data_IF_831258969633
#
_entry.id   IF_831258969633
#
_cell.length_a   1.000
_cell.length_b   1.000
_cell.length_c   1.000
_cell.angle_alpha   90.00
_cell.angle_beta   90.00
_cell.angle_gamma   90.00
#
_symmetry.space_group_name_H-M   'P 1'
#
loop_
_entity.id
_entity.type
_entity.pdbx_description
1 polymer ?
#
# COMPACT_ATOMS: atom_id res chain seq x y z
N UNK A 1 15.81 7.85 24.51
CA UNK A 1 15.63 9.27 24.54
C UNK A 1 16.38 9.57 25.09
N UNK A 2 16.75 11.11 24.55
CA UNK A 2 17.69 12.13 24.77
C UNK A 2 16.89 13.23 25.15
N UNK A 3 17.70 14.20 26.81
CA UNK A 3 16.97 15.60 26.75
C UNK A 3 18.05 16.77 26.34
N UNK A 4 18.18 17.39 26.04
CA UNK A 4 18.75 18.67 26.21
C UNK A 4 18.04 20.12 26.40
N UNK A 5 18.52 20.91 27.01
CA UNK A 5 19.09 20.31 28.14
C UNK A 5 18.64 19.59 29.33
N UNK A 6 19.48 18.23 30.22
CA UNK A 6 18.93 17.72 30.77
C UNK A 6 18.66 18.21 32.57
N UNK A 7 19.08 19.42 32.48
CA UNK A 7 19.05 20.41 33.86
C UNK A 7 20.10 21.42 33.48
N UNK A 8 19.72 22.56 34.36
CA UNK A 8 20.37 23.59 34.68
C UNK A 8 19.74 24.74 35.68
N UNK A 9 20.43 26.06 36.08
CA UNK A 9 19.63 27.06 36.76
C UNK A 9 19.01 27.99 35.83
N UNK A 10 17.47 28.06 36.37
CA UNK A 10 16.54 29.62 36.24
C UNK A 10 16.68 30.44 37.17
N UNK A 11 16.59 31.22 36.57
CA UNK A 11 16.54 32.42 37.37
C UNK A 11 14.93 32.42 37.68
N UNK A 12 14.64 33.55 38.88
CA UNK A 12 12.78 33.91 39.19
C UNK A 12 12.10 34.38 37.27
N UNK A 13 10.82 34.30 36.96
CA UNK A 13 10.59 34.69 36.15
C UNK A 13 10.92 33.99 34.88
N UNK A 14 12.51 33.93 34.69
CA UNK A 14 12.99 33.16 33.60
C UNK A 14 12.35 31.55 32.42
N UNK A 15 12.02 31.32 31.68
CA UNK A 15 11.88 30.27 30.86
C UNK A 15 13.00 29.31 30.18
N UNK A 16 13.05 28.36 29.66
CA UNK A 16 14.33 27.38 29.32
C UNK A 16 13.16 26.62 28.53
N UNK A 17 13.44 26.02 26.94
CA UNK A 17 13.25 25.26 26.22
C UNK A 17 13.94 23.99 26.30
N UNK A 18 13.34 23.14 26.90
CA UNK A 18 13.65 21.40 26.70
C UNK A 18 13.59 20.45 25.69
N UNK A 19 14.20 20.22 25.21
CA UNK A 19 13.81 19.03 23.87
C UNK A 19 14.48 17.94 24.33
N UNK A 20 13.19 17.08 23.79
CA UNK A 20 13.12 15.71 24.15
C UNK A 20 13.01 15.01 22.88
N UNK A 21 14.25 14.21 22.70
CA UNK A 21 14.05 13.44 21.33
C UNK A 21 14.20 12.02 21.36
N UNK A 22 13.78 11.36 20.28
CA UNK A 22 13.80 9.55 20.36
C UNK A 22 15.61 9.41 19.60
N UNK A 23 16.38 8.31 20.50
CA UNK A 23 17.85 8.29 20.00
C UNK A 23 17.04 6.83 19.26
N UNK A 24 18.46 6.51 18.51
CA UNK A 24 18.64 5.08 17.46
C UNK A 24 17.90 3.95 18.41
N UNK A 25 18.26 3.83 19.62
CA UNK A 25 17.63 2.46 20.01
C UNK A 25 15.89 2.20 19.55
N UNK A 26 15.08 3.50 19.36
CA UNK A 26 14.11 2.78 19.35
C UNK A 26 13.84 1.84 17.95
N UNK A 27 14.89 1.87 17.13
CA UNK A 27 15.18 0.99 16.07
C UNK A 27 15.03 -0.66 16.35
N UNK A 28 14.96 -0.53 18.35
CA UNK A 28 14.98 -2.02 18.60
C UNK A 28 13.73 -2.34 19.45
N UNK A 29 13.05 -1.60 18.93
CA UNK A 29 11.49 -2.01 19.86
C UNK A 29 10.65 -2.15 19.12
N UNK A 30 9.96 -3.11 19.63
CA UNK A 30 8.77 -3.94 18.81
C UNK A 30 7.42 -2.73 18.87
N UNK A 31 6.97 -2.66 17.56
CA UNK A 31 5.91 -2.20 17.35
C UNK A 31 5.05 -2.01 18.42
N UNK A 32 4.00 -0.54 18.46
CA UNK A 32 3.56 -0.69 19.80
C UNK A 32 3.37 0.39 20.23
N UNK A 33 2.57 0.96 21.11
CA UNK A 33 2.47 2.64 22.04
C UNK A 33 2.58 2.41 22.92
N UNK A 34 4.26 2.81 23.59
CA UNK A 34 4.80 3.47 24.43
C UNK A 34 4.72 4.54 25.46
N UNK A 35 4.56 4.54 26.27
CA UNK A 35 4.30 5.50 27.71
C UNK A 35 5.53 5.56 28.41
N UNK A 36 5.56 6.99 28.56
CA UNK A 36 6.91 7.39 29.16
C UNK A 36 6.48 8.66 30.04
N UNK A 37 7.59 9.29 30.73
CA UNK A 37 7.00 10.70 31.61
C UNK A 37 8.46 11.43 31.43
N UNK A 38 8.48 12.24 31.21
CA UNK A 38 9.22 13.83 31.54
C UNK A 38 9.53 14.36 32.95
N UNK A 39 10.08 13.74 34.39
CA UNK A 39 9.90 14.53 35.16
C UNK A 39 11.02 15.72 35.77
N UNK A 40 10.52 16.96 35.68
CA UNK A 40 10.91 18.05 36.24
C UNK A 40 11.34 18.09 38.08
N UNK A 41 12.25 18.00 38.31
CA UNK A 41 12.61 18.44 39.75
C UNK A 41 13.27 18.99 39.95
N UNK A 42 12.47 20.06 41.09
CA UNK A 42 12.79 21.53 41.90
C UNK A 42 13.76 21.39 42.79
N UNK A 43 15.28 21.40 42.71
CA UNK A 43 15.92 20.92 43.80
C UNK A 43 16.25 22.22 44.85
N UNK A 44 15.83 23.46 44.27
CA UNK A 44 15.93 24.70 45.57
C UNK A 44 15.22 24.33 46.54
N UNK A 45 13.67 24.09 46.39
CA UNK A 45 13.01 23.65 47.45
C UNK A 45 12.21 22.70 47.84
N UNK A 46 12.40 21.88 46.82
CA UNK A 46 11.78 20.59 46.36
C UNK A 46 10.12 20.70 46.18
N UNK A 47 9.50 21.54 45.93
CA UNK A 47 8.37 22.12 45.62
C UNK A 47 8.28 22.61 43.96
N UNK A 48 7.36 21.79 43.49
CA UNK A 48 7.17 22.36 41.63
C UNK A 48 7.36 21.32 40.86
N UNK A 49 7.84 20.69 41.52
CA UNK A 49 7.85 19.11 41.23
C UNK A 49 6.97 18.65 39.68
N UNK A 50 6.98 18.39 38.81
CA UNK A 50 5.89 18.17 37.49
C UNK A 50 6.60 17.17 36.87
N UNK A 51 5.80 16.30 36.49
CA UNK A 51 5.69 14.99 35.46
C UNK A 51 4.84 15.15 34.22
N UNK A 52 5.51 15.27 33.55
CA UNK A 52 4.90 15.76 31.97
C UNK A 52 4.65 14.45 30.89
N UNK A 53 3.12 13.76 30.94
CA UNK A 53 3.00 12.33 30.21
C UNK A 53 3.91 12.33 28.63
N UNK A 54 4.30 11.21 28.01
CA UNK A 54 4.69 11.55 26.68
C UNK A 54 4.27 10.03 26.44
N UNK A 55 3.87 10.21 24.95
CA UNK A 55 3.49 8.81 24.17
C UNK A 55 4.06 8.99 23.41
N UNK A 56 5.01 7.98 22.55
CA UNK A 56 5.31 7.40 21.46
C UNK A 56 4.59 6.05 20.67
N UNK A 57 4.65 6.11 19.62
CA UNK A 57 4.23 5.17 18.77
C UNK A 57 5.69 4.39 17.64
N UNK A 58 5.94 3.19 18.38
CA UNK A 58 6.75 2.37 17.56
C UNK A 58 5.98 1.88 16.56
N UNK A 59 6.35 2.11 15.10
CA UNK A 59 5.18 1.38 13.89
C UNK A 59 6.22 0.13 13.66
N UNK A 60 5.42 -0.60 13.12
CA UNK A 60 6.47 -1.80 11.83
C UNK A 60 6.88 -0.16 10.81
N UNK A 61 8.02 -0.37 10.31
CA UNK A 61 8.19 0.00 9.24
C UNK A 61 7.13 -0.33 8.55
N UNK A 62 6.24 0.89 7.65
CA UNK A 62 5.29 0.40 6.76
C UNK A 62 6.27 -0.44 5.70
N UNK A 63 6.10 -1.65 5.35
CA UNK A 63 7.68 -2.13 4.70
C UNK A 63 7.44 -1.22 3.31
N UNK A 64 8.29 -1.11 2.75
CA UNK A 64 8.24 -0.10 1.77
C UNK A 64 6.75 -0.51 0.59
N UNK A 65 5.84 -0.43 1.16
CA UNK A 65 4.79 -0.82 0.68
C UNK A 65 3.85 -0.09 -0.35
N UNK A 66 3.89 1.42 0.06
CA UNK A 66 3.50 2.34 -0.68
C UNK A 66 4.02 3.09 -1.70
N UNK A 67 3.57 3.11 -2.82
CA UNK A 67 4.38 3.80 -3.89
C UNK A 67 3.49 4.94 -5.42
N UNK A 68 4.15 5.65 -5.72
CA UNK A 68 3.46 6.53 -6.46
C UNK A 68 4.00 5.98 -8.19
N UNK A 69 3.11 6.38 -9.24
CA UNK A 69 3.77 6.17 -10.95
C UNK A 69 3.00 6.93 -11.05
N UNK A 70 4.12 7.98 -11.62
CA UNK A 70 3.82 9.53 -12.25
C UNK A 70 4.20 9.41 -13.69
N UNK A 71 3.51 10.32 -14.91
CA UNK A 71 3.49 10.39 -16.32
C UNK A 71 3.79 11.88 -15.94
N UNK A 72 5.79 11.37 -16.68
CA UNK A 72 6.01 13.54 -17.13
C UNK A 72 5.93 13.05 -18.84
N UNK A 73 5.88 13.94 -19.47
CA UNK A 73 5.91 14.62 -20.65
C UNK A 73 6.03 13.08 -21.24
N UNK A 74 5.14 12.13 -21.30
CA UNK A 74 5.07 10.77 -22.25
C UNK A 74 6.27 10.00 -21.07
N UNK A 75 6.38 9.77 -20.07
CA UNK A 75 7.83 9.16 -19.40
C UNK A 75 7.00 9.05 -17.98
N UNK A 76 7.10 7.60 -17.70
CA UNK A 76 6.59 7.37 -16.40
C UNK A 76 7.88 6.87 -15.49
N UNK A 77 7.45 7.29 -14.10
CA UNK A 77 8.62 7.78 -13.26
C UNK A 77 7.95 6.79 -12.18
N UNK A 78 8.53 6.05 -11.01
CA UNK A 78 7.72 5.43 -9.98
C UNK A 78 9.04 5.60 -8.67
N UNK A 79 8.31 6.30 -8.04
CA UNK A 79 8.56 6.58 -6.58
C UNK A 79 7.97 5.37 -5.28
N UNK A 80 8.91 5.16 -4.31
CA UNK A 80 8.55 4.40 -3.61
C UNK A 80 9.24 4.59 -1.95
N UNK A 81 8.66 4.49 -0.99
CA UNK A 81 8.83 4.54 0.52
C UNK A 81 9.45 3.92 0.98
N UNK A 82 10.75 3.45 0.99
CA UNK A 82 11.51 2.27 1.42
C UNK A 82 11.51 2.61 3.02
N UNK A 83 11.29 3.42 3.37
CA UNK A 83 11.76 3.37 4.72
C UNK A 83 10.57 3.65 6.08
N UNK A 84 9.30 3.68 4.70
CA UNK A 84 8.09 3.82 5.40
C UNK A 84 7.85 4.82 6.31
N UNK A 85 8.26 5.60 6.31
CA UNK A 85 7.53 6.98 6.97
C UNK A 85 6.35 8.04 6.36
N UNK A 86 6.11 7.80 5.28
CA UNK A 86 5.47 8.07 4.58
C UNK A 86 5.60 9.70 3.74
N UNK A 87 6.86 9.86 3.44
CA UNK A 87 7.24 11.09 3.12
C UNK A 87 8.00 11.11 1.94
N UNK A 88 8.42 11.90 0.85
CA UNK A 88 9.33 11.28 -0.06
C UNK A 88 10.99 12.59 0.54
N UNK A 89 11.80 11.45 0.82
CA UNK A 89 13.30 11.81 1.62
C UNK A 89 13.84 11.74 0.16
N UNK A 90 13.74 11.51 -0.73
CA UNK A 90 15.02 11.39 -2.11
C UNK A 90 15.44 9.82 -2.31
N UNK A 91 15.46 9.87 -3.29
CA UNK A 91 16.05 8.69 -4.04
C UNK A 91 17.22 7.41 -3.14
N UNK A 92 17.84 8.14 -2.48
CA UNK A 92 18.80 7.76 -1.32
C UNK A 92 18.41 6.93 -0.02
N UNK A 93 17.06 7.39 0.16
CA UNK A 93 16.69 6.82 1.16
C UNK A 93 15.37 6.24 1.30
N UNK A 94 14.35 7.04 -0.05
CA UNK A 94 13.79 6.18 -0.96
C UNK A 94 13.78 5.47 -1.93
N UNK A 95 13.56 4.63 -2.67
CA UNK A 95 13.54 4.10 -4.08
C UNK A 95 13.04 4.81 -5.21
N UNK A 96 13.62 5.30 -6.07
CA UNK A 96 13.13 5.83 -7.28
C UNK A 96 13.37 5.23 -9.07
N UNK A 97 12.46 4.96 -9.54
CA UNK A 97 13.23 4.77 -10.92
C UNK A 97 12.49 5.00 -11.98
N UNK A 98 12.95 4.87 -13.32
CA UNK A 98 12.38 5.50 -14.55
C UNK A 98 13.48 5.44 -16.03
N UNK A 99 13.02 5.97 -16.80
CA UNK A 99 11.38 5.83 -17.35
C UNK A 99 11.11 4.33 -17.52
N UNK A 100 9.99 4.40 -17.11
CA UNK A 100 9.59 2.67 -17.16
C UNK A 100 7.95 3.25 -17.27
N UNK A 101 7.34 2.70 -18.74
CA UNK A 101 6.08 3.08 -18.64
C UNK A 101 6.03 4.39 -19.79
N UNK A 102 4.71 5.19 -18.79
CA UNK A 102 4.49 6.84 -19.43
C UNK A 102 3.60 6.61 -20.76
N UNK A 103 3.38 5.65 -21.30
CA UNK A 103 2.24 6.04 -22.53
C UNK A 103 0.82 6.01 -21.89
N UNK A 104 0.44 6.02 -23.30
CA UNK A 104 -1.23 6.53 -23.02
C UNK A 104 -1.75 5.44 -23.30
N UNK A 105 -2.81 5.19 -21.92
CA UNK A 105 -3.51 4.06 -21.67
C UNK A 105 -2.53 2.87 -20.70
N UNK A 106 -1.29 3.43 -20.08
CA UNK A 106 -0.68 2.53 -19.12
C UNK A 106 -1.48 2.31 -17.78
N UNK A 107 -1.05 0.93 -17.37
CA UNK A 107 -1.85 1.03 -15.90
C UNK A 107 -0.20 0.29 -15.21
N UNK A 108 -0.15 0.82 -14.24
CA UNK A 108 1.07 0.53 -13.54
C UNK A 108 1.06 -1.12 -12.34
N UNK A 109 1.33 -1.72 -12.61
CA UNK A 109 1.27 -2.72 -11.49
C UNK A 109 2.47 -3.15 -10.75
N UNK A 110 2.79 -3.94 -9.77
CA UNK A 110 3.60 -4.47 -8.85
C UNK A 110 3.34 -5.58 -8.22
N UNK A 111 4.23 -6.51 -8.19
CA UNK A 111 3.97 -8.15 -8.09
C UNK A 111 5.43 -8.67 -7.77
N UNK A 112 5.02 -9.71 -7.25
CA UNK A 112 6.28 -10.79 -7.16
C UNK A 112 6.18 -11.12 -8.32
N UNK A 113 6.96 -11.19 -9.41
CA UNK A 113 7.31 -11.63 -10.64
C UNK A 113 8.36 -12.91 -10.54
N UNK A 114 7.68 -13.94 -10.61
CA UNK A 114 8.77 -15.27 -10.22
C UNK A 114 9.42 -15.65 -9.22
N UNK A 115 9.49 -15.06 -8.07
CA UNK A 115 9.65 -15.37 -6.68
C UNK A 115 11.14 -14.23 -6.80
N UNK A 116 11.11 -13.28 -7.44
CA UNK A 116 12.11 -12.61 -7.54
C UNK A 116 12.33 -11.65 -6.62
N UNK A 117 11.10 -11.17 -5.64
CA UNK A 117 10.90 -10.10 -5.08
C UNK A 117 10.18 -9.02 -6.05
N UNK A 118 9.04 -7.88 -5.16
CA UNK A 118 8.63 -6.91 -5.57
C UNK A 118 9.58 -6.64 -7.26
N UNK A 119 8.93 -5.63 -8.17
CA UNK A 119 8.77 -5.48 -9.16
C UNK A 119 8.18 -4.91 -9.86
N UNK A 120 8.33 -3.36 -11.02
CA UNK A 120 7.01 -3.05 -11.48
C UNK A 120 6.79 -3.83 -12.95
N UNK A 121 5.67 -3.11 -13.23
CA UNK A 121 5.34 -4.04 -14.36
C UNK A 121 4.20 -2.99 -14.82
N UNK A 122 4.00 -2.79 -16.33
CA UNK A 122 2.72 -2.20 -16.81
C UNK A 122 2.07 -3.09 -17.98
N UNK A 123 0.49 -2.72 -18.11
CA UNK A 123 -0.16 -3.19 -19.01
C UNK A 123 -0.54 -2.08 -19.56
N UNK A 124 -0.88 -2.43 -20.97
CA UNK A 124 -1.31 -1.53 -22.01
C UNK A 124 -1.84 -2.18 -23.19
N UNK A 125 -2.79 -2.35 -23.22
CA UNK A 125 -3.88 -2.81 -24.34
C UNK A 125 -3.58 -4.54 -24.59
N UNK A 126 -3.80 -5.16 -23.67
CA UNK A 126 -3.40 -6.45 -23.77
C UNK A 126 -1.89 -6.93 -23.90
N UNK A 127 -0.97 -5.90 -23.78
CA UNK A 127 0.55 -6.23 -23.43
C UNK A 127 1.07 -6.24 -22.34
N UNK A 128 1.68 -7.61 -21.23
CA UNK A 128 2.19 -6.68 -20.23
C UNK A 128 3.93 -6.90 -20.43
N UNK A 129 4.36 -5.51 -19.54
CA UNK A 129 5.57 -5.13 -19.56
C UNK A 129 6.25 -5.60 -18.82
N UNK A 130 6.71 -6.08 -17.92
CA UNK A 130 7.77 -6.07 -16.43
C UNK A 130 9.09 -6.20 -16.59
N UNK A 131 9.31 -5.35 -15.65
CA UNK A 131 10.85 -5.06 -15.12
C UNK A 131 11.60 -6.09 -14.68
N UNK A 132 11.74 -7.02 -15.31
CA UNK A 132 12.01 -8.68 -15.17
C UNK A 132 13.75 -8.72 -14.57
N UNK A 133 14.43 -7.70 -14.88
CA UNK A 133 15.51 -7.58 -14.37
C UNK A 133 15.93 -6.25 -13.00
N UNK A 134 14.87 -5.79 -12.47
CA UNK A 134 14.34 -4.81 -11.94
C UNK A 134 15.79 -3.50 -12.00
N UNK A 135 15.57 -3.54 -13.28
CA UNK A 135 17.03 -2.10 -13.09
C UNK A 135 16.13 -1.07 -12.93
N UNK A 136 14.88 -0.55 -13.06
CA UNK A 136 14.10 0.37 -12.63
C UNK A 136 13.43 0.64 -14.53
N UNK A 137 14.27 -0.04 -15.37
CA UNK A 137 14.21 1.15 -16.44
C UNK A 137 14.09 0.31 -17.89
N UNK A 138 13.25 0.58 -18.86
CA UNK A 138 12.84 -0.17 -20.21
C UNK A 138 13.86 -0.31 -20.55
N UNK A 139 14.87 -1.83 -21.01
CA UNK A 139 15.89 -2.87 -21.51
C UNK A 139 15.46 -3.68 -22.18
N UNK A 140 14.43 -3.32 -23.09
CA UNK A 140 13.89 -4.13 -24.15
C UNK A 140 13.34 -5.64 -24.00
N UNK A 141 12.17 -6.60 -24.45
CA UNK A 141 11.64 -7.25 -24.19
C UNK A 141 12.90 -8.19 -23.90
N UNK A 142 14.12 -8.67 -23.98
CA UNK A 142 15.03 -10.06 -23.66
C UNK A 142 15.27 -10.08 -22.57
N UNK A 143 15.82 -8.70 -22.02
CA UNK A 143 15.65 -8.40 -20.49
C UNK A 143 14.79 -7.77 -19.30
N UNK A 144 13.53 -7.02 -20.29
CA UNK A 144 12.49 -7.08 -20.02
C UNK A 144 11.74 -8.25 -20.54
N UNK A 145 10.52 -8.63 -19.40
CA UNK A 145 9.58 -10.01 -20.14
C UNK A 145 8.63 -9.10 -21.08
N UNK A 146 7.84 -9.41 -22.03
CA UNK A 146 6.95 -8.98 -22.79
C UNK A 146 5.81 -10.13 -22.67
N UNK A 147 4.87 -10.19 -22.24
CA UNK A 147 3.25 -10.88 -22.81
C UNK A 147 2.55 -10.26 -23.40
N UNK A 148 2.08 -11.09 -24.47
CA UNK A 148 0.73 -10.82 -25.25
C UNK A 148 -0.23 -11.71 -25.06
N UNK A 149 -1.58 -10.89 -25.05
CA UNK A 149 -2.87 -11.51 -25.66
C UNK A 149 -3.86 -12.34 -23.53
N UNK A 150 -3.41 -11.85 -23.01
CA UNK A 150 -3.81 -11.77 -21.61
C UNK A 150 -4.73 -10.72 -21.49
N UNK A 151 -5.71 -10.25 -21.76
CA UNK A 151 -6.73 -9.72 -21.90
C UNK A 151 -6.13 -8.30 -23.18
N UNK A 152 -6.93 -7.05 -23.14
CA UNK A 152 -6.99 -6.13 -24.48
C UNK A 152 -8.02 -5.87 -25.20
N UNK A 153 -9.23 -6.10 -24.16
CA UNK A 153 -10.59 -5.60 -24.80
C UNK A 153 -10.55 -4.04 -23.57
N UNK A 154 -10.89 -3.17 -24.20
CA UNK A 154 -10.70 -1.72 -24.00
C UNK A 154 -11.25 -1.15 -22.55
N UNK A 155 -12.35 -2.72 -22.15
CA UNK A 155 -13.45 -2.73 -21.14
C UNK A 155 -12.37 -3.42 -19.68
N UNK A 156 -11.10 -3.98 -20.24
CA UNK A 156 -10.39 -4.97 -18.69
C UNK A 156 -9.56 -3.83 -18.50
N UNK A 157 -9.75 -4.43 -17.34
CA UNK A 157 -8.90 -3.55 -15.74
C UNK A 157 -7.99 -4.97 -15.27
N UNK A 158 -6.38 -4.26 -15.23
CA UNK A 158 -5.27 -5.28 -15.35
C UNK A 158 -5.65 -5.78 -13.57
N UNK A 159 -5.36 -7.12 -13.19
CA UNK A 159 -5.12 -7.31 -11.68
C UNK A 159 -4.18 -8.32 -11.20
N UNK A 160 -3.41 -8.25 -10.46
CA UNK A 160 -2.04 -9.31 -9.84
C UNK A 160 -2.01 -9.69 -8.99
N UNK A 161 -1.76 -10.56 -8.31
CA UNK A 161 -1.70 -11.31 -6.87
C UNK A 161 -1.28 -13.08 -7.40
N UNK A 162 -1.23 -13.92 -5.65
CA UNK A 162 -0.73 -14.70 -5.92
C UNK A 162 -1.95 -15.66 -5.44
N UNK A 163 -2.88 -15.93 -6.70
CA UNK A 163 -4.10 -16.58 -6.90
C UNK A 163 -4.13 -18.42 -6.55
N UNK A 164 -2.23 -18.67 -6.31
CA UNK A 164 -1.90 -20.04 -5.84
C UNK A 164 -1.68 -20.47 -4.18
N UNK A 165 -1.52 -19.23 -3.58
CA UNK A 165 -0.39 -18.68 -1.94
C UNK A 165 0.80 -19.51 -2.35
N UNK A 166 1.69 -19.27 -3.84
CA UNK A 166 2.65 -20.11 -3.93
C UNK A 166 3.72 -18.89 -3.79
N UNK A 167 3.41 -18.05 -3.38
CA UNK A 167 4.64 -16.51 -3.23
C UNK A 167 4.91 -16.05 -4.31
N UNK A 168 4.31 -16.25 -5.87
CA UNK A 168 4.60 -15.41 -6.43
C UNK A 168 3.21 -14.72 -7.17
N UNK A 169 3.42 -13.59 -7.51
CA UNK A 169 2.28 -13.06 -8.54
C UNK A 169 2.12 -13.62 -10.14
N UNK A 170 0.43 -13.41 -9.95
CA UNK A 170 0.27 -13.75 -11.39
C UNK A 170 -0.24 -13.11 -12.03
N UNK A 171 -0.57 -12.61 -13.61
CA UNK A 171 -1.27 -11.59 -13.87
C UNK A 171 -2.78 -12.05 -14.31
N UNK A 172 -4.04 -10.77 -13.94
CA UNK A 172 -5.26 -11.24 -14.39
C UNK A 172 -6.00 -9.96 -15.00
N UNK A 173 -6.85 -10.29 -15.23
CA UNK A 173 -7.92 -8.75 -15.26
C UNK A 173 -9.07 -9.16 -15.02
N UNK A 174 -9.81 -8.02 -14.89
CA UNK A 174 -11.54 -8.33 -14.17
C UNK A 174 -12.58 -7.47 -15.55
N UNK A 175 -13.29 -8.29 -15.81
CA UNK A 175 -14.20 -7.54 -17.46
C UNK A 175 -15.93 -7.40 -16.27
N UNK A 176 -16.51 -6.61 -16.63
CA UNK A 176 -18.12 -6.83 -16.25
C UNK A 176 -18.48 -7.91 -14.98
N UNK A 177 -17.98 -7.70 -14.17
CA UNK A 177 -18.20 -9.04 -12.85
C UNK A 177 -17.66 -10.26 -13.25
N UNK A 178 -16.88 -10.55 -14.37
CA UNK A 178 -15.88 -11.41 -14.48
C UNK A 178 -14.57 -11.16 -14.38
N UNK A 179 -14.20 -12.66 -13.69
CA UNK A 179 -12.70 -12.12 -13.63
C UNK A 179 -11.36 -13.46 -14.27
N UNK A 180 -10.89 -12.82 -15.12
CA UNK A 180 -9.63 -14.31 -15.52
C UNK A 180 -8.58 -14.19 -15.29
N UNK A 181 -7.84 -15.03 -14.59
CA UNK A 181 -6.45 -15.10 -13.34
C UNK A 181 -5.76 -16.21 -14.46
N UNK A 182 -4.47 -15.69 -15.00
CA UNK A 182 -3.55 -16.55 -15.46
C UNK A 182 -3.38 -18.29 -14.45
N UNK A 183 -3.05 -18.95 -15.01
CA UNK A 183 -2.36 -19.98 -14.59
C UNK A 183 -0.84 -20.13 -14.55
N UNK A 184 -0.05 -19.16 -14.88
CA UNK A 184 1.38 -18.59 -14.93
C UNK A 184 1.74 -18.77 -16.05
N UNK A 185 1.14 -19.10 -17.07
CA UNK A 185 1.68 -19.54 -18.79
C UNK A 185 1.90 -17.94 -19.49
N UNK A 186 0.73 -17.27 -18.74
CA UNK A 186 0.55 -15.70 -19.86
C UNK A 186 -0.07 -16.07 -20.81
N UNK A 187 -0.67 -16.92 -21.39
CA UNK A 187 -1.49 -17.28 -22.32
C UNK A 187 -2.83 -17.37 -21.97
N UNK A 188 -3.65 -16.22 -22.83
CA UNK A 188 -5.31 -16.66 -22.50
C UNK A 188 -5.73 -17.94 -23.48
N UNK A 189 -6.28 -18.45 -22.04
CA UNK A 189 -6.90 -20.28 -21.76
C UNK A 189 -7.99 -20.04 -22.02
N UNK A 190 -8.75 -21.23 -22.19
CA UNK A 190 -10.31 -21.81 -21.92
C UNK A 190 -9.89 -21.96 -20.30
N UNK A 191 -11.73 -21.43 -19.62
CA UNK A 191 -12.00 -21.77 -18.58
C UNK A 191 -11.52 -22.89 -18.09
N UNK A 192 -10.66 -23.02 -16.78
CA UNK A 192 -10.22 -24.56 -16.83
C UNK A 192 -8.68 -24.68 -16.56
N UNK A 193 -8.55 -24.17 -17.59
CA UNK A 193 -7.00 -24.21 -17.74
C UNK A 193 -6.57 -22.64 -17.01
N UNK A 194 -7.52 -21.75 -17.38
CA UNK A 194 -7.02 -20.28 -16.05
C UNK A 194 -8.73 -20.16 -15.32
N UNK A 195 -8.67 -19.90 -14.39
CA UNK A 195 -9.42 -19.32 -13.62
C UNK A 195 -10.05 -18.49 -13.89
N UNK A 196 -11.01 -18.56 -14.22
CA UNK A 196 -12.35 -17.89 -14.73
C UNK A 196 -13.35 -17.94 -13.81
N UNK A 197 -13.39 -16.48 -12.65
CA UNK A 197 -14.50 -16.11 -11.31
C UNK A 197 -15.30 -15.11 -11.73
N UNK A 198 -16.69 -15.63 -10.88
CA UNK A 198 -17.63 -14.37 -11.29
C UNK A 198 -18.92 -15.13 -11.03
N UNK A 199 -20.08 -14.49 -11.59
CA UNK A 199 -20.23 -13.07 -11.09
C UNK A 199 -19.58 -12.63 -9.25
N UNK A 200 -18.67 -11.71 -9.87
CA UNK A 200 -18.05 -10.85 -8.23
C UNK A 200 -18.14 -9.48 -8.76
N UNK A 201 -19.01 -8.51 -8.57
CA UNK A 201 -19.10 -7.28 -9.47
C UNK A 201 -20.24 -7.15 -10.86
N UNK A 202 -19.64 -6.19 -11.55
CA UNK A 202 -20.57 -5.95 -12.07
C UNK A 202 -21.13 -4.66 -12.87
N UNK A 203 -20.63 -4.01 -12.00
CA UNK A 203 -21.08 -1.95 -12.32
C UNK A 203 -20.37 -1.19 -13.07
N UNK A 204 -20.53 -0.37 -13.33
CA UNK A 204 -19.98 0.45 -14.03
C UNK A 204 -18.51 1.13 -13.24
N UNK A 205 -19.14 1.27 -12.44
CA UNK A 205 -18.32 2.28 -11.20
C UNK A 205 -17.81 1.24 -10.39
N UNK A 206 -17.39 -0.05 -10.57
CA UNK A 206 -16.43 -1.09 -9.92
C UNK A 206 -15.13 -0.28 -9.97
N UNK A 207 -14.24 -1.08 -9.03
CA UNK A 207 -13.17 -0.87 -9.32
C UNK A 207 -12.60 -2.36 -8.65
N UNK A 208 -11.87 -3.18 -9.19
CA UNK A 208 -11.44 -4.59 -8.49
C UNK A 208 -10.15 -4.19 -7.41
N UNK A 209 -10.09 -5.08 -6.75
CA UNK A 209 -9.17 -4.97 -5.85
C UNK A 209 -8.69 -6.72 -5.46
N UNK A 210 -7.48 -6.56 -5.49
CA UNK A 210 -6.96 -8.06 -4.54
C UNK A 210 -5.85 -8.06 -4.04
N UNK A 211 -5.96 -9.06 -2.48
CA UNK A 211 -5.44 -9.24 -1.35
C UNK A 211 -5.71 -10.68 -0.92
N UNK A 212 -4.14 -10.59 -0.11
CA UNK A 212 -5.30 -12.05 1.35
C UNK A 212 -5.59 -11.72 2.41
N UNK A 213 -7.46 -11.83 1.97
CA UNK A 213 -7.75 -11.18 3.04
C UNK A 213 -7.79 -11.95 4.57
N UNK A 214 -7.64 -13.46 4.11
CA UNK A 214 -7.59 -14.28 5.22
C UNK A 214 -6.31 -15.07 5.81
N UNK A 215 -5.29 -14.31 5.11
CA UNK A 215 -3.92 -14.75 5.42
C UNK A 215 -3.37 -16.02 5.54
N UNK A 216 -3.92 -16.26 4.58
CA UNK A 216 -3.68 -17.96 3.57
C UNK A 216 -2.83 -18.27 3.16
N UNK A 217 -1.97 -17.13 2.69
CA UNK A 217 -0.48 -17.19 1.18
C UNK A 217 -1.81 -16.70 -0.10
N UNK A 218 -2.59 -17.42 -0.25
CA UNK A 218 -3.47 -16.58 -1.48
C UNK A 218 -4.21 -15.71 -1.82
N UNK A 219 -4.21 -14.85 -2.67
CA UNK A 219 -4.94 -13.44 -3.21
C UNK A 219 -6.38 -13.81 -3.47
N UNK A 220 -7.12 -13.00 -3.08
CA UNK A 220 -8.66 -12.99 -3.70
C UNK A 220 -8.92 -11.97 -3.93
N UNK A 221 -10.26 -12.34 -4.43
CA UNK A 221 -10.41 -10.71 -5.36
C UNK A 221 -11.33 -9.86 -4.40
N UNK A 222 -11.62 -9.19 -5.20
CA UNK A 222 -12.74 -7.78 -4.22
C UNK A 222 -12.98 -6.50 -5.37
N UNK A 223 -13.91 -5.99 -4.74
CA UNK A 223 -14.52 -4.83 -5.64
C UNK A 223 -14.73 -3.66 -4.39
N UNK A 224 -14.46 -2.90 -4.71
CA UNK A 224 -14.34 -0.77 -4.24
C UNK A 224 -15.42 -0.35 -5.41
N UNK A 225 -16.58 0.14 -4.62
CA UNK A 225 -17.71 0.86 -5.55
C UNK A 225 -18.17 1.46 -4.45
N UNK A 226 -17.83 3.29 -4.84
CA UNK A 226 -18.15 4.38 -3.64
C UNK A 226 -17.80 4.46 -2.45
N UNK A 227 -16.68 3.53 -1.98
CA UNK A 227 -16.37 3.89 -0.75
C UNK A 227 -17.12 2.73 0.12
N UNK A 228 -17.73 1.96 -0.63
CA UNK A 228 -18.08 0.01 0.03
C UNK A 228 -17.39 -0.72 -0.37
N UNK A 229 -16.34 -1.23 0.30
CA UNK A 229 -15.47 -2.91 0.07
C UNK A 229 -16.40 -4.30 -0.06
N UNK A 230 -16.61 -5.12 -0.98
CA UNK A 230 -16.87 -6.23 -1.43
C UNK A 230 -15.64 -7.72 -1.45
N UNK A 231 -15.19 -7.92 -0.12
CA UNK A 231 -13.85 -9.27 -0.49
C UNK A 231 -14.83 -10.47 -0.19
N UNK A 232 -14.12 -11.12 -1.20
CA UNK A 232 -14.18 -12.52 -1.59
C UNK A 232 -13.56 -13.32 -0.36
N UNK A 233 -14.53 -13.12 0.34
CA UNK A 233 -13.54 -13.95 2.33
C UNK A 233 -13.57 -15.40 2.17
N UNK A 234 -14.55 -16.04 1.22
CA UNK A 234 -14.64 -17.92 1.71
C UNK A 234 -13.36 -18.49 0.25
N UNK A 235 -13.45 -17.48 -0.62
CA UNK A 235 -12.55 -17.42 -1.89
C UNK A 235 -12.74 -18.45 -2.79
N UNK A 236 -14.37 -18.24 -2.88
CA UNK A 236 -14.63 -19.58 -4.22
C UNK A 236 -14.67 -18.76 -5.53
N UNK A 237 -14.65 -17.38 -5.28
CA UNK A 237 -14.66 -16.56 -6.78
C UNK A 237 -15.71 -15.67 -7.00
N UNK A 238 -17.10 -15.69 -6.35
CA UNK A 238 -18.61 -15.42 -6.35
C UNK A 238 -18.70 -14.68 -5.06
N UNK A 239 -19.70 -14.05 -5.71
CA UNK A 239 -20.46 -13.09 -4.85
C UNK A 239 -21.51 -13.96 -3.92
N UNK A 240 -21.90 -14.12 -2.73
CA UNK A 240 -22.15 -14.89 -2.06
C UNK A 240 -23.50 -13.98 -0.73
N UNK A 241 -23.14 -12.88 -0.65
CA UNK A 241 -23.65 -11.69 -0.19
C UNK A 241 -22.59 -11.58 1.83
N UNK A 242 -23.24 -10.86 1.81
CA UNK A 242 -22.25 -10.10 3.15
C UNK A 242 -22.31 -10.89 4.24
N UNK A 243 -23.00 -12.00 4.30
CA UNK A 243 -23.04 -12.87 5.47
C UNK A 243 -21.92 -13.93 5.18
N UNK A 244 -21.40 -13.98 4.07
CA UNK A 244 -20.48 -15.00 3.39
C UNK A 244 -19.35 -14.16 2.84
N UNK A 245 -19.37 -13.78 2.49
CA UNK A 245 -18.16 -12.32 2.24
C UNK A 245 -17.99 -11.05 2.91
N UNK A 246 -17.42 -10.68 3.12
CA UNK A 246 -16.90 -9.33 4.06
C UNK A 246 -17.40 -8.18 2.99
N UNK A 247 -18.22 -7.22 3.80
CA UNK A 247 -18.82 -6.14 3.15
C UNK A 247 -17.73 -5.31 4.26
N UNK A 248 -17.35 -4.11 3.43
CA UNK A 248 -17.37 -2.73 4.70
C UNK A 248 -18.12 -1.59 3.67
N UNK A 249 -19.07 -0.47 4.67
CA UNK A 249 -19.56 0.61 3.63
C UNK A 249 -18.97 1.53 3.43
N UNK A 250 -18.07 2.19 4.82
CA UNK A 250 -17.74 3.51 4.79
C UNK A 250 -16.01 3.85 5.10
N UNK A 251 -15.45 3.17 4.20
CA UNK A 251 -13.89 3.06 4.17
C UNK A 251 -13.42 4.03 2.60
N UNK A 252 -14.05 5.26 2.38
CA UNK A 252 -13.16 6.01 1.31
C UNK A 252 -14.61 6.41 0.91
N UNK A 253 -15.14 6.96 -0.58
CA UNK A 253 -15.95 7.27 -1.06
C UNK A 253 -16.71 8.20 -1.59
N UNK A 254 -15.35 9.45 -1.68
CA UNK A 254 -15.35 10.69 -2.30
C UNK A 254 -14.76 10.53 -3.46
N UNK A 255 -15.07 11.37 -4.49
CA UNK A 255 -15.38 11.16 -5.70
C UNK A 255 -13.40 11.51 -5.93
N UNK A 256 -12.61 10.42 -6.77
CA UNK A 256 -11.83 10.11 -7.08
C UNK A 256 -11.01 9.65 -5.81
N UNK A 257 -11.26 8.60 -5.35
CA UNK A 257 -10.57 8.15 -4.27
C UNK A 257 -9.99 7.06 -5.28
N UNK A 258 -8.88 6.68 -5.25
CA UNK A 258 -8.36 5.36 -5.48
C UNK A 258 -8.04 4.18 -4.45
N UNK A 259 -8.62 2.90 -5.12
CA UNK A 259 -8.74 1.82 -3.33
C UNK A 259 -7.12 1.11 -3.98
N UNK A 260 -6.75 0.88 -2.48
CA UNK A 260 -5.80 -0.27 -2.35
C UNK A 260 -5.99 -0.93 -1.31
N UNK A 261 -4.81 -2.23 -1.99
CA UNK A 261 -5.15 -3.33 -0.49
C UNK A 261 -3.52 -3.80 -0.72
N UNK A 262 -3.17 -4.39 0.66
CA UNK A 262 -2.51 -4.46 0.93
C UNK A 262 -1.72 -4.84 2.64
N UNK A 263 -1.12 -5.55 2.68
CA UNK A 263 -0.67 -5.96 3.97
C UNK A 263 0.31 -4.74 5.15
N UNK A 264 -0.22 -3.93 5.37
CA UNK A 264 -0.07 -2.83 6.91
C UNK A 264 0.80 -2.84 7.67
N UNK A 265 0.94 -4.35 8.02
CA UNK A 265 1.48 -4.62 9.77
C UNK A 265 2.28 -5.75 9.68
N UNK A 266 2.48 -6.39 8.20
CA UNK A 266 3.48 -7.17 8.00
C UNK A 266 3.46 -8.59 8.43
N UNK A 267 1.70 -9.29 8.74
CA UNK A 267 1.09 -10.23 9.29
C UNK A 267 0.58 -11.10 8.33
N UNK A 268 1.23 -11.08 7.23
CA UNK A 268 0.51 -11.82 5.76
C UNK A 268 -0.98 -11.48 5.61
N UNK A 269 -2.01 -10.41 6.29
CA UNK A 269 -3.41 -10.45 5.65
C UNK A 269 -3.06 -8.96 5.29
N UNK A 270 -3.64 -8.94 3.59
CA UNK A 270 -4.19 -7.83 3.10
C UNK A 270 -5.17 -6.93 3.69
N UNK A 271 -4.86 -5.33 3.85
CA UNK A 271 -6.36 -5.07 4.71
C UNK A 271 -6.74 -3.48 3.46
N UNK A 272 -7.67 -2.86 3.37
CA UNK A 272 -8.27 -2.24 3.21
C UNK A 272 -7.49 -0.39 2.84
N UNK A 273 -7.48 0.26 1.78
CA UNK A 273 -6.97 1.60 2.05
C UNK A 273 -7.64 2.09 0.74
N UNK A 274 -7.16 3.52 1.13
CA UNK A 274 -7.24 4.78 -0.25
C UNK A 274 -6.31 5.66 -0.22
N UNK A 275 -6.08 5.64 -1.49
CA UNK A 275 -5.04 6.96 -1.73
C UNK A 275 -6.55 8.12 -2.82
N UNK A 276 -6.04 9.47 -2.40
CA UNK A 276 -6.55 10.49 -2.42
C UNK A 276 -6.00 11.54 -2.53
N UNK A 277 -5.36 12.84 -3.90
CA UNK A 277 -4.41 13.31 -3.85
C UNK A 277 -3.36 13.60 -2.94
N UNK A 278 -2.66 12.69 -2.78
CA UNK A 278 -1.04 12.25 -2.21
C UNK A 278 -1.51 11.64 -1.18
N UNK A 279 -2.70 12.16 -0.25
CA UNK A 279 -3.30 11.28 0.70
C UNK A 279 -3.03 9.91 0.47
N UNK A 280 -2.65 9.02 2.18
CA UNK A 280 -3.12 7.99 1.90
C UNK A 280 -3.60 7.37 3.16
N UNK A 281 -4.73 6.36 3.35
CA UNK A 281 -5.58 6.49 4.05
C UNK A 281 -5.33 4.67 4.56
N UNK A 282 -4.85 4.30 5.33
CA UNK A 282 -4.66 2.48 5.36
C UNK A 282 -5.29 2.40 6.40
N UNK A 283 -6.56 1.13 6.43
CA UNK A 283 -7.01 0.35 7.57
C UNK A 283 -5.88 -0.63 8.13
N UNK A 284 -5.17 0.02 9.23
CA UNK A 284 -4.13 -0.30 10.19
C UNK A 284 -4.11 -1.28 10.77
N UNK A 285 -5.10 -1.29 11.84
CA UNK A 285 -6.25 -2.28 12.48
C UNK A 285 -6.76 -3.33 12.12
N UNK A 286 -7.33 -2.51 10.90
CA UNK A 286 -8.33 -4.33 9.88
C UNK A 286 -9.28 -4.16 10.72
N UNK A 287 -10.08 -3.17 10.73
CA UNK A 287 -11.62 -3.22 11.50
C UNK A 287 -12.46 -3.13 10.41
N UNK A 288 -11.85 -2.65 9.15
CA UNK A 288 -12.98 -1.71 8.01
C UNK A 288 -13.50 -0.36 8.30
N UNK A 289 -13.13 0.16 9.28
CA UNK A 289 -13.60 1.64 9.91
C UNK A 289 -13.11 2.93 10.42
N UNK A 290 -12.78 3.85 9.37
CA UNK A 290 -12.11 4.76 9.61
C UNK A 290 -12.07 5.60 10.86
N UNK A 291 -10.91 5.01 11.63
CA UNK A 291 -10.60 5.71 13.38
C UNK A 291 -9.92 6.45 13.59
N UNK A 292 -9.12 7.33 12.23
CA UNK A 292 -8.29 8.51 12.53
C UNK A 292 -6.85 8.05 12.47
N UNK A 293 -5.56 9.09 11.97
CA UNK A 293 -4.93 8.56 11.79
C UNK A 293 -3.33 8.26 13.51
N UNK A 294 -3.99 7.98 14.47
CA UNK A 294 -3.69 7.24 15.29
C UNK A 294 -4.03 6.22 16.09
N UNK A 295 -5.06 5.62 15.02
CA UNK A 295 -5.27 4.19 15.32
C UNK A 295 -5.06 3.99 13.78
N UNK A 296 -5.72 4.34 12.75
CA UNK A 296 -5.24 4.04 11.08
C UNK A 296 -3.67 4.44 10.92
N UNK A 297 -3.26 4.18 9.56
CA UNK A 297 -2.28 4.81 9.14
C UNK A 297 -3.02 5.94 8.44
N UNK A 298 -1.78 7.24 8.11
CA UNK A 298 -2.31 8.31 7.46
C UNK A 298 -1.45 8.49 7.00
N UNK A 299 -1.11 8.74 5.42
CA UNK A 299 0.30 10.00 5.19
C UNK A 299 0.15 10.97 4.09
N UNK A 300 0.21 12.30 4.52
CA UNK A 300 0.00 13.16 3.47
C UNK A 300 0.71 13.90 2.65
N UNK A 301 1.59 12.97 2.51
CA UNK A 301 2.63 13.95 1.60
C UNK A 301 3.45 13.02 0.41
N UNK A 302 3.03 11.87 0.18
CA UNK A 302 3.80 10.86 -0.34
C UNK A 302 2.89 10.58 -1.94
N UNK A 303 3.19 11.74 -2.54
CA UNK A 303 2.54 12.36 -4.09
C UNK A 303 2.07 13.46 -4.01
N UNK A 304 0.61 13.19 -5.00
CA UNK A 304 0.19 14.71 -4.66
C UNK A 304 0.23 15.35 -5.89
N UNK A 305 0.66 14.98 -7.16
CA UNK A 305 0.95 15.46 -8.15
C UNK A 305 -0.25 15.08 -8.90
N UNK A 306 -1.27 15.65 -9.63
CA UNK A 306 -2.57 15.69 -10.29
C UNK A 306 -1.78 14.40 -11.48
N UNK A 307 -2.64 13.17 -11.67
CA UNK A 307 -2.03 12.46 -12.63
C UNK A 307 -1.24 11.18 -11.84
N UNK A 308 -1.21 11.13 -10.22
CA UNK A 308 -0.01 10.21 -9.57
C UNK A 308 -0.97 8.94 -9.86
N UNK A 309 -0.68 7.93 -9.45
CA UNK A 309 -1.38 6.52 -9.40
C UNK A 309 -0.91 6.13 -8.03
N UNK A 310 -1.44 5.44 -7.26
CA UNK A 310 -1.12 4.52 -6.37
C UNK A 310 -0.97 3.41 -6.74
N UNK A 311 0.54 2.67 -6.01
CA UNK A 311 1.09 1.53 -6.74
C UNK A 311 0.88 0.75 -5.03
N UNK A 312 0.85 -0.39 -4.98
CA UNK A 312 1.05 -0.94 -3.50
C UNK A 312 2.04 -2.61 -3.58
N UNK A 313 2.50 -2.90 -2.83
CA UNK A 313 2.93 -4.25 -2.46
C UNK A 313 2.52 -5.03 -0.99
#
# INVERSE_FOLDING_TARGET
MKLSPAGGNLKSGATVKVSASIDDIAASFQPGTYYASILFKNNTNGQGNISLPLRFQVKYPAAGIIGIFRKEAGLGYWYFDDNGNGQWDGCETDACFGPFGGGTGDVPLIGNWEGKGKRIAIYRGGYWFFDYNGSGTWDDCNLNVCKKGFGGSPEDIPVVGDWEGKGIDRIGFYRNGSWFLDNGNGVLEACGVDFCLGPFGGYPEDLPVVGDWTGNGASKIGIYRNGQWFLDANGNGKWDGCETDRCIEDFGGLPGDLPVAGDWTGNGVSKIGFYRNGAWYLDYNGNGIWDGCDVDECFQSFGGIPGDLPVVY
#
